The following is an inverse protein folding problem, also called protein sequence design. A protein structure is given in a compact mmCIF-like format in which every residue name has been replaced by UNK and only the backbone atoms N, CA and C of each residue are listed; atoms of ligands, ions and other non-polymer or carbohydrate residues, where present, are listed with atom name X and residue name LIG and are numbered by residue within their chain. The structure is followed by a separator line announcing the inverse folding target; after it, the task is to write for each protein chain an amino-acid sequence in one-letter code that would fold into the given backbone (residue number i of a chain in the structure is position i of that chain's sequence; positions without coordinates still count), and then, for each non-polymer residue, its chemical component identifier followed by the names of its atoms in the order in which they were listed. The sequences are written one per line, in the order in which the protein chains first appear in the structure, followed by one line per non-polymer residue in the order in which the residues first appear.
data_IF_377209091196
#
_entry.id   IF_377209091196
#
_cell.length_a   1.000
_cell.length_b   1.000
_cell.length_c   1.000
_cell.angle_alpha   90.00
_cell.angle_beta   90.00
_cell.angle_gamma   90.00
#
_symmetry.space_group_name_H-M   'P 1'
#
loop_
_entity.id
_entity.type
_entity.pdbx_description
1 polymer ?
#
# COMPACT_ATOMS: atom_id res chain seq x y z
N UNK A 1 5.17 33.87 -28.01
CA UNK A 1 5.77 32.92 -27.38
C UNK A 1 5.22 33.10 -26.17
N UNK A 2 5.44 34.16 -25.53
CA UNK A 2 5.03 34.84 -24.16
C UNK A 2 3.76 33.90 -23.56
N UNK A 3 2.91 34.39 -24.34
CA UNK A 3 1.53 33.74 -24.33
C UNK A 3 1.35 32.35 -24.23
N UNK A 4 2.14 31.98 -24.95
CA UNK A 4 2.13 30.50 -25.41
C UNK A 4 2.51 29.77 -24.19
N UNK A 5 3.75 29.97 -23.71
CA UNK A 5 4.41 29.57 -22.68
C UNK A 5 3.42 29.37 -21.41
N UNK A 6 2.82 31.01 -21.02
CA UNK A 6 2.08 30.99 -20.29
C UNK A 6 0.58 30.13 -19.49
N UNK A 7 -0.04 30.12 -20.93
CA UNK A 7 -0.96 29.18 -21.00
C UNK A 7 -0.49 27.73 -21.04
N UNK A 8 0.72 27.35 -21.82
CA UNK A 8 0.94 25.92 -21.63
C UNK A 8 1.33 26.03 -19.84
N UNK A 9 1.82 26.30 -19.40
CA UNK A 9 2.79 26.31 -18.28
C UNK A 9 1.25 26.38 -16.68
N UNK A 10 0.36 27.12 -16.92
CA UNK A 10 -1.08 27.09 -16.92
C UNK A 10 -1.60 26.11 -16.91
N UNK A 11 -1.76 25.34 -17.60
CA UNK A 11 -2.83 24.52 -18.27
C UNK A 11 -1.91 23.21 -17.51
N UNK A 12 -0.85 22.86 -18.06
CA UNK A 12 0.13 21.83 -17.35
C UNK A 12 0.10 21.51 -15.81
N UNK A 13 0.08 22.80 -15.16
CA UNK A 13 -0.14 22.69 -13.58
C UNK A 13 -1.51 22.67 -13.38
N UNK A 14 -2.04 23.20 -13.84
CA UNK A 14 -3.81 22.85 -13.72
C UNK A 14 -3.66 21.59 -13.29
N UNK A 15 -3.89 20.54 -14.47
CA UNK A 15 -3.85 19.21 -14.49
C UNK A 15 -3.07 18.30 -13.61
N UNK A 16 -1.57 18.83 -13.33
CA UNK A 16 -0.62 18.45 -12.81
C UNK A 16 -1.53 18.16 -11.49
N UNK A 17 -1.94 19.24 -10.88
CA UNK A 17 -2.39 19.64 -9.59
C UNK A 17 -3.79 18.18 -8.92
N UNK A 18 -4.71 18.16 -10.05
CA UNK A 18 -5.45 17.23 -10.18
C UNK A 18 -5.11 16.03 -10.00
N UNK A 19 -4.18 15.53 -10.88
CA UNK A 19 -3.95 14.03 -11.15
C UNK A 19 -3.10 13.37 -9.55
N UNK A 20 -2.71 14.52 -9.13
CA UNK A 20 -1.81 14.30 -7.55
C UNK A 20 -2.80 14.40 -6.79
N UNK A 21 -3.74 15.42 -7.22
CA UNK A 21 -4.93 15.24 -5.78
C UNK A 21 -5.57 13.76 -5.69
N UNK A 22 -5.82 13.13 -7.54
CA UNK A 22 -6.95 12.18 -7.05
C UNK A 22 -6.11 11.18 -6.71
N UNK A 23 -4.64 10.87 -7.42
CA UNK A 23 -3.53 9.58 -6.89
C UNK A 23 -4.04 9.99 -4.98
N UNK A 24 -3.53 11.03 -4.92
CA UNK A 24 -4.00 11.33 -2.63
C UNK A 24 -5.02 10.43 -2.64
N UNK A 25 -6.44 10.99 -2.74
CA UNK A 25 -7.39 11.13 -2.24
C UNK A 25 -7.47 9.27 -2.39
N UNK A 26 -7.04 8.65 -3.45
CA UNK A 26 -7.80 7.59 -3.76
C UNK A 26 -6.28 6.07 -2.97
N UNK A 27 -5.17 6.86 -2.58
CA UNK A 27 -4.34 6.22 -2.21
C UNK A 27 -4.64 6.39 -0.19
N UNK A 28 -4.19 4.77 0.09
CA UNK A 28 -4.17 4.95 1.53
C UNK A 28 -2.94 5.35 2.23
N UNK A 29 -2.71 6.08 3.32
CA UNK A 29 -2.23 6.68 3.80
C UNK A 29 -0.73 6.14 4.36
N UNK A 30 -0.98 4.37 4.34
CA UNK A 30 0.20 3.60 4.50
C UNK A 30 1.02 3.59 3.43
N UNK A 31 0.61 3.61 2.26
CA UNK A 31 1.27 3.12 1.17
C UNK A 31 1.28 4.18 0.07
N UNK A 32 1.03 5.52 0.48
CA UNK A 32 1.66 7.24 -0.27
C UNK A 32 2.67 7.21 -0.84
N UNK A 33 3.35 7.07 0.60
CA UNK A 33 4.93 7.05 0.10
C UNK A 33 6.00 5.89 -0.94
N UNK A 34 4.80 4.68 -0.90
CA UNK A 34 5.33 3.22 -1.61
C UNK A 34 4.79 3.93 -3.20
N UNK A 35 4.09 4.27 -3.42
CA UNK A 35 3.13 5.08 -4.86
C UNK A 35 3.80 6.00 -5.05
N UNK A 36 3.62 7.24 -4.57
CA UNK A 36 4.61 8.00 -4.92
C UNK A 36 6.25 8.29 -5.05
N UNK A 37 6.46 6.92 -4.70
CA UNK A 37 8.39 6.71 -4.79
C UNK A 37 7.59 6.17 -6.60
N UNK A 38 7.56 4.89 -5.93
CA UNK A 38 7.10 4.00 -7.82
C UNK A 38 7.15 4.80 -9.17
N UNK A 39 5.31 5.81 -8.90
CA UNK A 39 5.71 6.98 -10.17
C UNK A 39 6.35 7.98 -10.18
N UNK A 40 6.99 8.44 -8.98
CA UNK A 40 8.34 9.71 -9.09
C UNK A 40 9.71 8.76 -9.75
N UNK A 41 9.77 7.40 -9.81
CA UNK A 41 10.90 6.38 -10.26
C UNK A 41 10.48 6.34 -11.94
N UNK A 42 9.36 5.85 -12.10
CA UNK A 42 8.72 5.32 -13.43
C UNK A 42 9.09 7.00 -14.55
N UNK A 43 8.34 8.18 -13.67
CA UNK A 43 8.03 9.00 -14.74
C UNK A 43 9.77 9.60 -14.58
N UNK A 44 10.64 9.91 -13.68
CA UNK A 44 12.03 9.87 -13.67
C UNK A 44 12.81 9.11 -14.67
N UNK A 45 12.64 7.81 -14.62
CA UNK A 45 13.20 6.98 -16.05
C UNK A 45 12.59 7.24 -17.31
N UNK A 46 11.82 7.78 -17.32
CA UNK A 46 10.75 8.35 -19.46
C UNK A 46 11.61 9.37 -19.23
N UNK A 47 11.75 10.43 -18.45
CA UNK A 47 12.69 11.99 -18.69
C UNK A 47 13.43 11.05 -20.06
N UNK A 48 14.23 10.85 -19.58
CA UNK A 48 15.95 10.81 -19.89
C UNK A 48 15.68 10.09 -21.28
N UNK A 49 15.11 8.83 -21.26
CA UNK A 49 14.11 7.99 -22.20
C UNK A 49 13.45 9.19 -23.39
N UNK A 50 12.70 10.33 -23.20
CA UNK A 50 11.86 11.07 -23.99
C UNK A 50 12.87 11.91 -24.55
N UNK A 51 13.73 12.33 -23.82
CA UNK A 51 15.02 13.66 -23.96
C UNK A 51 15.34 12.84 -25.64
N UNK A 52 16.15 11.17 -25.59
CA UNK A 52 16.97 10.67 -25.91
C UNK A 52 16.02 10.55 -27.53
N UNK A 53 14.51 9.88 -27.14
CA UNK A 53 13.84 9.80 -28.08
C UNK A 53 13.71 11.39 -29.31
N UNK A 54 13.62 12.21 -28.42
CA UNK A 54 13.41 13.89 -29.31
C UNK A 54 14.48 14.36 -29.60
N UNK A 55 15.82 14.08 -29.37
CA UNK A 55 16.81 14.09 -30.18
C UNK A 55 17.30 13.31 -31.09
N UNK A 56 16.90 11.60 -31.30
CA UNK A 56 16.67 10.98 -32.34
C UNK A 56 15.83 11.62 -33.66
N UNK A 57 14.64 11.74 -33.11
CA UNK A 57 13.58 12.26 -34.06
C UNK A 57 13.86 13.91 -34.31
N UNK A 58 14.68 14.68 -33.82
CA UNK A 58 15.00 15.81 -33.91
C UNK A 58 15.90 15.84 -35.35
N UNK A 59 17.40 14.80 -35.04
CA UNK A 59 18.23 14.79 -36.44
C UNK A 59 17.67 14.51 -37.11
N UNK A 60 16.26 13.46 -37.48
CA UNK A 60 15.67 13.26 -38.47
C UNK A 60 15.07 14.29 -39.30
N UNK A 61 14.24 15.11 -38.23
CA UNK A 61 13.99 16.41 -39.35
C UNK A 61 14.63 17.62 -39.44
N UNK A 62 16.04 17.41 -39.47
CA UNK A 62 16.56 18.46 -40.19
C UNK A 62 16.88 19.83 -38.66
N UNK A 63 16.50 18.94 -37.69
CA UNK A 63 16.69 20.36 -36.44
C UNK A 63 15.50 21.23 -37.15
N UNK A 64 14.60 21.01 -37.87
CA UNK A 64 12.99 21.94 -37.76
C UNK A 64 12.21 22.00 -35.93
N UNK A 65 12.52 22.36 -35.23
CA UNK A 65 12.21 22.82 -33.94
C UNK A 65 10.36 22.71 -34.00
N UNK A 66 10.10 23.42 -34.90
CA UNK A 66 8.29 23.48 -35.16
C UNK A 66 7.81 22.35 -35.45
N UNK A 67 8.50 21.61 -36.52
CA UNK A 67 7.90 20.29 -36.09
C UNK A 67 7.42 19.23 -35.62
N UNK A 68 8.68 19.63 -34.92
CA UNK A 68 8.72 18.22 -33.40
C UNK A 68 7.51 18.97 -32.60
N UNK A 69 7.59 20.09 -32.14
CA UNK A 69 6.20 20.75 -31.36
C UNK A 69 4.96 19.90 -32.11
N UNK A 70 4.68 20.29 -33.70
CA UNK A 70 3.30 20.18 -33.73
C UNK A 70 3.28 18.79 -34.09
N UNK A 71 4.38 17.56 -34.25
CA UNK A 71 4.03 16.30 -34.34
C UNK A 71 3.59 15.71 -33.06
N UNK A 72 4.30 15.96 -31.97
CA UNK A 72 3.96 15.78 -30.75
C UNK A 72 2.66 16.35 -30.34
N UNK A 73 2.43 17.23 -30.66
CA UNK A 73 1.40 17.84 -30.01
C UNK A 73 0.00 17.26 -30.81
N UNK A 74 0.01 16.72 -32.08
CA UNK A 74 -0.70 15.99 -32.81
C UNK A 74 -0.88 14.32 -32.41
N UNK A 75 0.03 13.64 -31.75
CA UNK A 75 0.34 12.74 -31.01
C UNK A 75 -0.52 12.67 -30.53
N UNK A 76 0.07 13.64 -28.72
CA UNK A 76 -1.02 14.39 -27.84
C UNK A 76 -2.14 14.02 -28.05
N UNK A 77 -2.82 14.69 -29.01
CA UNK A 77 -4.31 14.94 -29.56
C UNK A 77 -5.17 13.80 -29.89
N UNK A 78 -4.19 12.85 -30.60
CA UNK A 78 -4.95 11.36 -30.90
C UNK A 78 -5.11 10.75 -30.09
N UNK A 79 -4.06 10.56 -28.87
CA UNK A 79 -4.36 9.67 -27.55
C UNK A 79 -5.40 10.19 -26.65
N UNK A 80 -5.45 11.89 -26.44
CA UNK A 80 -6.25 12.06 -26.17
C UNK A 80 -7.94 11.93 -26.60
N UNK A 81 -7.91 11.55 -27.99
CA UNK A 81 -9.49 11.67 -28.38
C UNK A 81 -9.56 10.17 -28.71
N UNK A 82 -8.60 9.10 -28.10
CA UNK A 82 -8.91 7.91 -28.44
C UNK A 82 -9.03 7.52 -26.37
N UNK A 83 -9.04 8.24 -25.75
CA UNK A 83 -8.93 8.17 -24.12
C UNK A 83 -10.56 8.35 -24.12
N UNK A 84 -10.91 9.62 -24.42
CA UNK A 84 -12.18 10.27 -24.64
C UNK A 84 -12.88 8.89 -25.17
N UNK A 85 -12.56 8.37 -26.33
CA UNK A 85 -13.61 7.39 -26.57
C UNK A 85 -13.68 5.79 -26.25
N UNK A 86 -12.69 5.79 -25.21
CA UNK A 86 -12.74 4.47 -24.21
C UNK A 86 -13.15 4.37 -23.04
N UNK A 87 -14.58 3.37 -23.51
CA UNK A 87 -15.66 3.37 -22.26
C UNK A 87 -14.88 3.02 -20.60
N UNK A 88 -13.60 2.29 -20.79
CA UNK A 88 -13.19 2.06 -18.97
C UNK A 88 -12.64 3.03 -18.64
N UNK A 89 -12.54 4.38 -19.47
CA UNK A 89 -12.08 5.80 -18.31
C UNK A 89 -13.46 5.80 -17.90
N UNK A 90 -14.69 6.27 -18.81
CA UNK A 90 -15.59 6.50 -18.50
C UNK A 90 -16.09 5.97 -17.22
N UNK A 91 -15.83 4.33 -17.24
CA UNK A 91 -16.27 3.54 -15.57
C UNK A 91 -15.60 3.77 -14.95
N UNK A 92 -14.35 4.13 -15.15
CA UNK A 92 -13.30 4.49 -13.82
C UNK A 92 -13.20 5.46 -12.79
N UNK A 93 -13.97 6.83 -13.64
CA UNK A 93 -14.89 7.82 -13.46
C UNK A 93 -16.21 7.81 -13.41
N UNK A 94 -17.06 6.87 -13.54
CA UNK A 94 -18.55 7.11 -13.21
C UNK A 94 -18.73 6.10 -11.69
N UNK A 95 -17.24 5.39 -11.93
CA UNK A 95 -16.93 4.87 -10.02
C UNK A 95 -17.56 5.95 -8.84
N UNK A 96 -18.43 5.86 -8.78
CA UNK A 96 -18.74 6.71 -7.04
C UNK A 96 -18.13 6.11 -6.51
N UNK A 97 -17.65 6.65 -5.62
CA UNK A 97 -17.01 6.94 -4.37
C UNK A 97 -17.47 5.33 -3.52
N UNK A 98 -17.65 4.67 -3.66
CA UNK A 98 -18.06 3.26 -2.76
C UNK A 98 -16.66 3.89 -1.92
N UNK A 99 -16.71 3.73 -0.43
CA UNK A 99 -15.69 3.63 0.08
C UNK A 99 -15.21 2.08 -0.04
N UNK A 100 -14.19 1.64 -0.18
CA UNK A 100 -13.40 0.46 -0.75
C UNK A 100 -14.09 -0.44 0.43
N UNK A 101 -15.20 -0.88 0.42
CA UNK A 101 -15.86 -1.99 1.64
C UNK A 101 -14.71 -2.99 1.66
N UNK A 102 -14.69 -3.67 2.63
CA UNK A 102 -13.57 -4.51 3.68
C UNK A 102 -13.70 -5.79 2.79
N UNK A 103 -13.31 -5.98 1.40
CA UNK A 103 -13.78 -6.99 0.79
C UNK A 103 -11.87 -8.27 0.52
N UNK A 104 -10.99 -7.38 1.35
CA UNK A 104 -9.91 -7.94 1.36
C UNK A 104 -9.84 -8.24 2.91
N UNK A 105 -11.12 -7.59 3.80
CA UNK A 105 -11.24 -8.30 5.14
C UNK A 105 -11.94 -9.60 5.31
N UNK A 106 -12.80 -9.76 4.58
CA UNK A 106 -13.22 -11.12 4.88
C UNK A 106 -12.70 -12.43 5.21
N UNK A 107 -11.69 -12.82 4.17
CA UNK A 107 -11.14 -13.69 3.87
C UNK A 107 -9.86 -13.67 4.63
N UNK A 108 -9.15 -12.31 5.72
CA UNK A 108 -8.28 -12.07 6.25
C UNK A 108 -8.63 -12.07 7.40
N UNK A 109 -9.86 -11.56 8.13
CA UNK A 109 -10.53 -12.03 9.06
C UNK A 109 -11.09 -13.18 9.62
N UNK A 110 -11.41 -13.96 8.48
CA UNK A 110 -11.48 -15.41 8.83
C UNK A 110 -10.54 -16.15 9.23
N UNK A 111 -9.45 -15.89 8.66
CA UNK A 111 -8.50 -16.99 8.90
C UNK A 111 -7.70 -15.55 10.05
N UNK A 112 -8.12 -14.69 10.73
CA UNK A 112 -7.21 -14.27 11.88
C UNK A 112 -8.06 -14.05 12.62
N UNK A 113 -9.45 -14.93 12.78
CA UNK A 113 -10.36 -15.09 13.52
C UNK A 113 -10.09 -16.79 13.96
N UNK A 114 -10.09 -17.72 13.10
CA UNK A 114 -9.36 -18.55 13.15
C UNK A 114 -8.04 -18.87 13.93
N UNK A 115 -7.36 -18.22 13.69
CA UNK A 115 -5.81 -18.48 14.20
C UNK A 115 -6.04 -17.73 15.16
N UNK A 116 -6.46 -16.65 15.54
CA UNK A 116 -6.38 -15.95 16.97
C UNK A 116 -7.85 -17.11 18.05
N UNK A 117 -8.40 -17.93 17.54
CA UNK A 117 -8.99 -18.61 18.41
C UNK A 117 -8.56 -19.81 18.86
N UNK A 118 -8.04 -20.21 17.79
CA UNK A 118 -6.96 -21.77 18.19
C UNK A 118 -5.74 -21.26 18.75
N UNK A 119 -4.72 -19.68 18.82
CA UNK A 119 -3.96 -19.33 20.06
C UNK A 119 -4.48 -19.29 21.40
N UNK A 120 -5.43 -18.68 21.37
CA UNK A 120 -6.33 -18.91 22.65
C UNK A 120 -6.71 -20.21 23.21
N UNK A 121 -7.12 -20.93 22.54
CA UNK A 121 -7.36 -22.67 22.54
C UNK A 121 -5.88 -23.13 23.45
N UNK A 122 -4.81 -22.41 22.97
CA UNK A 122 -3.35 -23.03 22.91
C UNK A 122 -2.67 -22.22 24.13
N UNK A 123 -3.42 -21.13 24.73
CA UNK A 123 -2.46 -19.91 25.92
C UNK A 123 -3.61 -20.68 27.10
N UNK A 124 -4.76 -21.36 26.75
CA UNK A 124 -5.56 -21.83 27.65
C UNK A 124 -4.85 -23.11 28.62
N UNK A 125 -4.61 -24.09 27.66
CA UNK A 125 -4.44 -25.71 27.36
C UNK A 125 -2.41 -25.09 28.30
N UNK A 126 -1.91 -24.17 28.29
CA UNK A 126 -0.56 -23.86 28.61
C UNK A 126 -0.76 -23.39 30.03
N UNK A 127 -2.25 -22.46 30.44
CA UNK A 127 -2.33 -22.27 31.69
C UNK A 127 -2.76 -22.92 32.44
N UNK A 128 -3.64 -23.99 32.32
CA UNK A 128 -4.01 -25.05 32.76
C UNK A 128 -3.22 -25.52 32.77
N UNK A 129 -2.01 -26.30 32.60
CA UNK A 129 -0.88 -27.14 32.56
C UNK A 129 0.20 -26.15 33.68
N UNK A 130 -0.15 -25.30 33.77
CA UNK A 130 1.06 -24.35 34.70
C UNK A 130 0.07 -24.41 36.46
N UNK A 131 -1.37 -24.17 36.10
CA UNK A 131 -2.12 -24.44 37.59
C UNK A 131 -1.76 -25.81 38.29
N UNK A 132 -2.03 -26.76 37.38
CA UNK A 132 -1.68 -28.13 38.09
C UNK A 132 -0.65 -28.17 38.46
N UNK A 133 0.21 -28.24 37.45
CA UNK A 133 1.88 -28.42 37.93
C UNK A 133 1.88 -27.66 39.03
N UNK A 134 1.72 -26.10 39.30
CA UNK A 134 1.81 -25.46 40.95
C UNK A 134 1.25 -25.84 41.37
N UNK A 135 -0.01 -26.46 41.65
CA UNK A 135 -0.67 -27.30 42.74
C UNK A 135 0.12 -28.01 42.53
N UNK A 136 0.11 -29.15 42.47
CA UNK A 136 0.84 -30.64 42.51
C UNK A 136 2.51 -30.30 43.30
N UNK A 137 3.04 -29.06 43.13
CA UNK A 137 4.29 -28.96 43.45
C UNK A 137 4.09 -28.24 45.07
N UNK A 138 2.87 -27.62 45.09
CA UNK A 138 2.50 -26.67 46.22
C UNK A 138 1.90 -28.09 46.96
N UNK A 139 1.66 -28.86 46.99
CA UNK A 139 0.64 -30.14 47.59
C UNK A 139 2.18 -31.00 48.05
N UNK A 140 2.98 -31.20 47.37
CA UNK A 140 4.09 -31.92 47.43
C UNK A 140 5.59 -31.46 48.06
N UNK A 141 5.21 -30.15 48.41
CA UNK A 141 6.31 -29.51 49.24
C UNK A 141 5.44 -29.25 50.69
N UNK A 142 4.07 -28.99 50.97
CA UNK A 142 3.22 -29.24 52.39
C UNK A 142 3.57 -30.64 52.46
N UNK A 143 3.51 -31.95 51.92
CA UNK A 143 3.20 -32.86 52.49
C UNK A 143 4.61 -33.05 52.88
N UNK A 144 5.74 -32.87 52.12
CA UNK A 144 7.31 -32.99 52.72
C UNK A 144 7.10 -31.59 54.44
N UNK A 145 6.76 -31.02 54.37
CA UNK A 145 7.41 -29.73 55.43
C UNK A 145 6.04 -30.68 56.53
N UNK A 146 5.23 -31.27 56.64
CA UNK A 146 4.25 -31.49 57.62
C UNK A 146 5.29 -33.10 58.04
N UNK A 147 5.69 -33.91 57.19
CA UNK A 147 6.71 -34.88 57.41
C UNK A 147 7.59 -34.83 57.80
N UNK A 148 8.50 -32.99 57.61
CA UNK A 148 9.60 -33.27 58.43
C UNK A 148 9.46 -32.40 60.21
N UNK A 149 7.91 -31.92 60.36
CA UNK A 149 7.37 -31.30 61.31
C UNK A 149 7.42 -32.23 62.22
N UNK A 150 6.81 -33.55 62.27
CA UNK A 150 6.31 -34.82 62.36
C UNK A 150 7.64 -35.20 62.83
N UNK A 151 8.97 -35.28 62.34
CA UNK A 151 10.22 -36.14 62.37
C UNK A 151 10.88 -35.33 63.69
N UNK A 152 10.38 -34.03 63.42
CA UNK A 152 10.58 -32.60 64.80
C UNK A 152 10.13 -32.86 65.63
N UNK A 153 9.25 -33.54 65.78
CA UNK A 153 8.53 -33.50 67.13
C UNK A 153 8.74 -34.66 67.66
N UNK A 154 8.92 -35.75 67.24
CA UNK A 154 9.10 -37.12 67.31
C UNK A 154 10.55 -37.30 68.65
N UNK A 155 11.82 -36.04 67.78
CA UNK A 155 12.81 -35.82 68.02
C UNK A 155 13.25 -35.12 69.35
N UNK A 156 12.19 -34.91 69.92
CA UNK A 156 11.77 -33.49 71.45
C UNK A 156 10.86 -34.86 72.24
#
# INVERSE_FOLDING_TARGET
VLLILFTSGFLAGFVQVHIQTILQITTESNMRGRIFGFIGTISGALIPIGMGVAGFVADLTNKNIPVIYIGSGIFILLISLYIVGSKDIRDFLAIDYSPRDGSKNNKTNDIVEKVSTKNQNLGQIYNSNNNIVTRSVISLNLAVMEKIKNKLKQKK
#
